data_IF_239185293776
#
_entry.id   IF_239185293776
#
_cell.length_a   1.000
_cell.length_b   1.000
_cell.length_c   1.000
_cell.angle_alpha   90.00
_cell.angle_beta   90.00
_cell.angle_gamma   90.00
#
_symmetry.space_group_name_H-M   'P 1'
#
loop_
_entity.id
_entity.type
_entity.pdbx_description
1 polymer ?
#
# COMPACT_ATOMS: atom_id res chain seq x y z
N UNK A 1 25.39 -3.89 11.24
CA UNK A 1 24.89 -5.13 12.03
C UNK A 1 23.25 -4.61 12.47
N UNK A 2 22.33 -5.25 11.52
CA UNK A 2 20.38 -4.68 11.22
C UNK A 2 20.14 -5.11 12.70
N UNK A 3 19.47 -4.08 13.71
CA UNK A 3 18.89 -4.38 14.47
C UNK A 3 17.41 -5.03 13.71
N UNK A 4 16.94 -6.51 13.93
CA UNK A 4 16.23 -7.54 13.65
C UNK A 4 15.20 -6.85 14.55
N UNK A 5 14.20 -6.10 13.93
CA UNK A 5 12.51 -5.28 14.45
C UNK A 5 11.91 -6.45 15.28
N UNK A 6 12.00 -6.53 16.78
CA UNK A 6 11.18 -7.68 17.04
C UNK A 6 9.56 -7.07 16.14
N UNK A 7 9.11 -8.02 15.70
CA UNK A 7 7.86 -8.04 15.08
C UNK A 7 7.04 -8.05 16.54
N UNK A 8 5.71 -6.77 16.67
CA UNK A 8 5.05 -7.18 17.47
C UNK A 8 4.12 -8.44 17.14
N UNK A 9 3.81 -8.49 19.28
CA UNK A 9 3.10 -9.86 18.91
C UNK A 9 1.16 -9.73 19.04
N UNK A 10 1.17 -8.42 19.00
CA UNK A 10 -0.16 -7.55 18.92
C UNK A 10 -0.52 -6.54 18.20
N UNK A 11 -1.54 -6.37 17.13
CA UNK A 11 -1.84 -5.55 16.70
C UNK A 11 -3.77 -4.68 16.79
N UNK A 12 -3.66 -3.77 16.68
CA UNK A 12 -5.02 -3.09 16.75
C UNK A 12 -5.31 -2.64 15.34
N UNK A 13 -6.67 -3.05 14.64
CA UNK A 13 -7.15 -2.87 13.92
C UNK A 13 -8.17 -2.26 13.95
N UNK A 14 -8.70 -1.19 12.64
CA UNK A 14 -10.09 -0.96 12.54
C UNK A 14 -10.79 -1.52 11.71
N UNK A 15 -12.04 -1.69 12.39
CA UNK A 15 -13.33 -2.46 11.62
C UNK A 15 -13.21 -4.06 11.08
N UNK A 16 -11.95 -4.58 11.30
CA UNK A 16 -11.53 -6.18 10.75
C UNK A 16 -12.35 -6.81 11.09
N UNK A 17 -12.71 -7.05 12.70
CA UNK A 17 -13.50 -7.84 13.31
C UNK A 17 -14.92 -7.89 12.98
N UNK A 18 -15.50 -9.26 11.87
CA UNK A 18 -16.62 -9.56 11.75
C UNK A 18 -17.91 -9.38 12.80
N UNK A 19 -17.10 -9.87 13.31
CA UNK A 19 -18.24 -9.83 15.06
C UNK A 19 -18.39 -9.11 15.77
N UNK A 20 -17.00 -7.99 16.39
CA UNK A 20 -17.06 -7.10 17.17
C UNK A 20 -17.27 -5.90 16.31
N UNK A 21 -17.09 -5.80 15.00
CA UNK A 21 -17.19 -4.14 14.20
C UNK A 21 -16.99 -3.34 14.89
N UNK A 22 -15.44 -3.07 15.66
CA UNK A 22 -15.15 -1.99 16.17
C UNK A 22 -13.80 -1.89 16.45
N UNK A 23 -13.17 -0.72 16.73
CA UNK A 23 -11.60 -1.13 16.77
C UNK A 23 -10.83 -2.09 17.75
N UNK A 24 -10.31 -3.24 17.63
CA UNK A 24 -9.94 -4.18 18.34
C UNK A 24 -8.69 -4.50 18.20
N UNK A 25 -8.30 -5.03 19.35
CA UNK A 25 -6.72 -5.77 19.23
C UNK A 25 -6.74 -7.13 19.48
N UNK A 26 -5.70 -7.57 17.95
CA UNK A 26 -5.29 -9.09 17.98
C UNK A 26 -4.14 -9.44 18.36
N UNK A 27 -4.44 -10.91 18.83
CA UNK A 27 -2.86 -11.74 18.52
C UNK A 27 -2.61 -11.69 17.69
N UNK A 28 -1.42 -11.71 16.74
CA UNK A 28 -1.01 -12.88 15.93
C UNK A 28 -0.83 -14.04 16.10
N UNK A 29 -1.14 -15.15 16.07
CA UNK A 29 -0.42 -16.67 16.07
C UNK A 29 0.58 -16.93 15.46
N UNK A 30 1.45 -17.48 16.10
CA UNK A 30 2.99 -18.10 15.24
C UNK A 30 2.62 -18.79 13.80
N UNK A 31 3.69 -18.69 13.14
CA UNK A 31 4.27 -18.59 12.21
C UNK A 31 3.53 -20.60 11.75
N UNK A 32 2.58 -20.40 10.38
CA UNK A 32 2.21 -21.35 9.26
C UNK A 32 3.58 -21.35 8.42
N UNK A 33 4.50 -22.33 8.58
CA UNK A 33 5.49 -22.76 7.60
C UNK A 33 5.45 -22.74 6.65
N UNK A 34 5.72 -22.19 5.55
CA UNK A 34 5.39 -22.23 4.45
C UNK A 34 4.04 -21.47 3.75
N UNK A 35 3.45 -20.76 4.24
CA UNK A 35 2.36 -19.88 3.75
C UNK A 35 3.18 -18.42 3.21
N UNK A 36 3.04 -17.60 2.36
CA UNK A 36 4.12 -16.17 1.82
C UNK A 36 3.81 -15.16 3.08
N UNK A 37 5.03 -14.55 3.53
CA UNK A 37 5.77 -13.87 4.70
C UNK A 37 4.42 -12.87 4.88
N UNK A 38 3.46 -12.69 4.04
CA UNK A 38 2.23 -11.75 3.76
C UNK A 38 1.25 -11.46 4.48
N UNK A 39 0.67 -13.34 4.87
CA UNK A 39 -0.47 -13.79 5.97
C UNK A 39 -0.20 -14.27 7.29
N UNK A 40 -1.31 -14.08 7.86
CA UNK A 40 -0.73 -14.31 9.32
C UNK A 40 -2.61 -14.68 10.09
N UNK A 41 -2.40 -15.60 10.95
CA UNK A 41 -3.33 -16.04 11.71
C UNK A 41 -3.38 -15.42 13.13
N UNK A 42 -4.56 -14.40 13.14
CA UNK A 42 -4.60 -13.48 14.30
C UNK A 42 -5.85 -13.99 14.82
N UNK A 43 -6.23 -13.63 16.61
CA UNK A 43 -7.30 -13.91 16.94
C UNK A 43 -7.84 -12.49 17.81
N UNK A 44 -8.56 -12.41 17.93
CA UNK A 44 -9.22 -11.04 18.14
C UNK A 44 -9.66 -11.50 20.00
N UNK A 45 -8.95 -9.97 20.38
CA UNK A 45 -8.97 -10.38 21.86
C UNK A 45 -10.39 -10.06 22.51
N UNK A 46 -11.43 -9.60 21.44
CA UNK A 46 -12.98 -9.24 22.52
C UNK A 46 -13.47 -10.70 21.87
N UNK A 47 -13.69 -11.27 20.99
CA UNK A 47 -14.93 -12.04 20.56
C UNK A 47 -14.29 -13.76 20.46
N UNK A 48 -12.62 -13.58 20.64
CA UNK A 48 -11.64 -14.80 20.55
C UNK A 48 -11.94 -15.49 19.04
N UNK A 49 -12.80 -14.68 17.80
CA UNK A 49 -12.37 -15.52 16.58
C UNK A 49 -11.29 -15.36 15.90
N UNK A 50 -11.05 -16.06 15.49
CA UNK A 50 -9.68 -16.72 14.61
C UNK A 50 -10.04 -16.39 12.97
N UNK A 51 -8.94 -15.33 12.50
CA UNK A 51 -8.89 -14.77 11.17
C UNK A 51 -7.74 -14.74 10.56
N UNK A 52 -7.48 -14.68 8.94
CA UNK A 52 -6.17 -14.68 8.53
C UNK A 52 -6.08 -13.02 8.32
N UNK A 53 -4.95 -12.58 8.32
CA UNK A 53 -4.73 -11.47 8.14
C UNK A 53 -3.65 -11.16 7.06
N UNK A 54 -4.54 -10.12 6.32
CA UNK A 54 -3.00 -9.53 4.87
C UNK A 54 -1.88 -8.42 5.48
N UNK A 55 -1.33 -8.40 5.87
CA UNK A 55 -0.06 -8.06 6.80
C UNK A 55 0.36 -6.65 5.67
N UNK A 56 0.33 -7.06 4.09
CA UNK A 56 0.88 -5.92 3.05
C UNK A 56 -0.12 -4.53 3.39
N UNK A 57 -1.70 -5.53 3.23
CA UNK A 57 -2.68 -4.58 3.20
C UNK A 57 -2.94 -3.75 4.42
N UNK A 58 -2.24 -3.99 5.98
CA UNK A 58 -2.81 -3.64 6.79
C UNK A 58 -1.82 -2.61 7.43
N UNK A 59 -0.62 -2.46 6.78
CA UNK A 59 0.83 -2.02 6.84
C UNK A 59 0.35 -0.69 5.97
N UNK A 60 -0.63 -0.71 4.82
CA UNK A 60 -0.49 0.23 4.01
C UNK A 60 -1.97 1.11 4.10
N UNK A 61 -2.66 0.15 5.17
CA UNK A 61 -3.96 0.90 6.30
C UNK A 61 -3.40 1.92 7.06
N UNK A 62 -2.52 1.39 7.45
CA UNK A 62 -1.99 2.30 9.15
C UNK A 62 -0.99 3.13 9.02
N UNK A 63 -0.37 2.83 7.61
CA UNK A 63 1.00 4.16 7.41
C UNK A 63 0.27 4.35 5.68
N UNK A 64 -0.76 5.45 5.76
CA UNK A 64 -1.47 5.47 4.17
C UNK A 64 0.22 6.63 3.93
N UNK A 65 0.39 6.23 2.32
CA UNK A 65 1.46 7.28 2.09
C UNK A 65 1.20 8.34 1.98
N UNK A 66 2.31 9.42 2.79
CA UNK A 66 2.09 10.98 2.88
C UNK A 66 1.43 11.40 1.62
N UNK A 67 0.69 12.25 1.81
CA UNK A 67 -0.44 13.00 1.13
C UNK A 67 1.16 14.32 0.94
N UNK A 68 0.85 13.78 -1.13
CA UNK A 68 1.59 14.28 -1.60
C UNK A 68 1.20 16.27 -1.46
N UNK A 69 1.84 17.05 -1.10
CA UNK A 69 1.52 18.46 -0.64
C UNK A 69 2.32 19.09 -1.82
N UNK A 70 1.70 18.77 -2.91
CA UNK A 70 2.58 19.84 -4.25
C UNK A 70 1.33 20.13 -4.82
N UNK A 71 1.60 21.55 -5.05
CA UNK A 71 0.38 22.29 -5.69
C UNK A 71 0.55 21.72 -7.19
N UNK A 72 -0.65 21.44 -7.71
CA UNK A 72 -0.83 21.01 -9.00
C UNK A 72 -0.08 21.80 -10.35
N UNK A 73 0.03 22.95 -10.11
CA UNK A 73 1.19 23.70 -11.10
C UNK A 73 2.48 23.34 -11.24
N UNK A 74 2.92 22.85 -10.01
CA UNK A 74 4.30 21.96 -10.07
C UNK A 74 4.37 20.55 -10.31
N UNK A 75 3.73 19.75 -10.66
CA UNK A 75 3.21 18.56 -10.60
C UNK A 75 3.92 18.36 -12.43
N UNK A 76 4.07 16.97 -12.66
CA UNK A 76 4.14 16.72 -14.18
C UNK A 76 3.47 16.22 -14.71
N UNK A 77 2.56 16.81 -15.14
CA UNK A 77 1.50 16.05 -15.99
C UNK A 77 1.98 14.74 -16.73
N UNK A 78 0.88 13.97 -16.38
CA UNK A 78 1.33 12.74 -16.90
C UNK A 78 0.69 12.56 -18.12
N UNK A 79 2.04 11.62 -18.69
CA UNK A 79 1.92 10.86 -20.10
C UNK A 79 2.23 9.52 -20.74
N UNK A 80 1.85 8.70 -20.99
CA UNK A 80 2.67 7.60 -21.66
C UNK A 80 3.46 7.74 -22.20
N UNK A 81 4.13 8.93 -22.84
CA UNK A 81 5.09 9.00 -23.92
C UNK A 81 6.33 9.51 -22.95
N UNK A 82 6.13 10.16 -22.20
CA UNK A 82 7.23 10.34 -20.66
C UNK A 82 8.15 9.36 -19.97
N UNK A 83 8.95 9.87 -19.28
CA UNK A 83 9.22 8.71 -18.52
C UNK A 83 9.48 9.75 -17.24
N UNK A 84 9.71 9.00 -16.09
CA UNK A 84 9.10 9.63 -14.59
C UNK A 84 10.60 8.33 -13.32
N UNK A 85 10.93 9.78 -12.63
CA UNK A 85 11.72 9.02 -11.12
C UNK A 85 10.88 8.56 -10.16
N UNK A 86 11.31 7.57 -9.91
CA UNK A 86 10.80 7.53 -7.94
C UNK A 86 10.77 8.98 -7.24
N UNK A 87 9.76 9.39 -7.10
CA UNK A 87 9.46 10.47 -5.83
C UNK A 87 9.03 11.84 -6.90
N UNK A 88 8.72 11.70 -8.23
CA UNK A 88 8.30 12.48 -8.81
C UNK A 88 6.64 12.99 -8.70
N UNK A 89 6.19 13.88 -8.42
CA UNK A 89 4.83 14.13 -8.60
C UNK A 89 4.40 14.65 -9.72
N UNK A 90 3.23 13.92 -10.18
CA UNK A 90 2.56 13.17 -10.99
C UNK A 90 0.62 14.13 -11.31
N UNK A 91 0.85 14.87 -12.06
CA UNK A 91 -0.69 14.97 -12.39
C UNK A 91 -1.04 14.51 -13.28
N UNK A 92 -2.55 13.25 -12.45
CA UNK A 92 -3.23 12.76 -13.56
C UNK A 92 -4.41 13.38 -14.29
N UNK A 93 -4.65 13.89 -15.67
CA UNK A 93 -6.28 14.86 -15.87
C UNK A 93 -7.14 13.93 -15.57
N UNK A 94 -7.36 13.09 -16.01
CA UNK A 94 -8.52 12.26 -15.96
C UNK A 94 -9.56 11.93 -14.68
N UNK A 95 -8.15 11.87 -13.40
CA UNK A 95 -8.69 11.33 -12.07
C UNK A 95 -9.02 13.02 -11.43
N UNK A 96 -8.20 13.88 -11.79
CA UNK A 96 -7.95 15.33 -11.18
C UNK A 96 -7.33 15.22 -10.21
N UNK A 97 -6.46 14.54 -9.88
CA UNK A 97 -5.25 13.89 -8.90
C UNK A 97 -4.32 13.81 -8.93
N UNK A 98 -3.18 14.29 -7.83
CA UNK A 98 -1.94 14.60 -7.85
C UNK A 98 -1.64 13.42 -6.85
N UNK A 99 -0.10 13.03 -7.26
CA UNK A 99 0.23 11.45 -6.22
C UNK A 99 1.85 11.61 -6.88
N UNK A 100 2.21 10.32 -6.06
CA UNK A 100 3.83 10.36 -5.97
C UNK A 100 4.36 9.12 -6.21
N UNK A 101 5.11 8.82 -7.53
CA UNK A 101 5.65 7.94 -8.03
C UNK A 101 6.48 7.13 -6.93
N UNK A 102 6.32 6.17 -6.82
CA UNK A 102 6.57 5.52 -5.38
C UNK A 102 7.76 3.87 -6.13
N UNK A 103 7.05 3.48 -7.36
CA UNK A 103 7.42 2.30 -7.91
C UNK A 103 7.86 2.62 -9.47
N UNK A 104 8.89 1.84 -10.19
CA UNK A 104 9.29 0.84 -11.62
C UNK A 104 9.01 -0.17 -11.91
N UNK A 105 8.12 -0.31 -12.42
CA UNK A 105 8.34 -1.98 -12.89
C UNK A 105 8.34 -2.26 -14.43
N UNK A 106 8.88 -3.24 -14.66
CA UNK A 106 8.57 -3.96 -16.20
C UNK A 106 7.14 -5.07 -15.98
N UNK A 107 6.29 -4.67 -17.24
CA UNK A 107 5.06 -5.23 -17.02
C UNK A 107 5.60 -6.66 -18.09
N UNK A 108 4.73 -7.52 -18.49
CA UNK A 108 5.59 -9.25 -18.77
C UNK A 108 5.00 -8.90 -20.15
N UNK A 109 4.65 -7.96 -21.06
CA UNK A 109 5.01 -7.89 -22.54
C UNK A 109 6.11 -6.80 -22.66
N UNK A 110 7.32 -6.24 -21.86
CA UNK A 110 7.96 -5.77 -21.97
C UNK A 110 8.00 -3.82 -21.56
N UNK A 111 6.64 -3.50 -21.39
CA UNK A 111 6.30 -2.33 -21.49
C UNK A 111 7.19 -1.64 -20.18
N UNK A 112 7.32 -0.66 -19.74
CA UNK A 112 8.00 0.19 -18.68
C UNK A 112 6.36 0.45 -17.84
N UNK A 113 6.51 0.42 -16.71
CA UNK A 113 5.25 1.25 -15.81
C UNK A 113 5.30 1.97 -14.57
N UNK A 114 5.04 3.00 -13.63
CA UNK A 114 5.16 3.67 -12.97
C UNK A 114 4.12 2.90 -11.66
N UNK A 115 4.57 2.63 -10.90
CA UNK A 115 3.11 2.52 -9.80
C UNK A 115 3.38 3.90 -8.78
N UNK A 116 2.11 4.69 -8.93
CA UNK A 116 1.79 5.97 -8.41
C UNK A 116 0.63 6.33 -7.31
N UNK A 117 0.65 6.38 -6.10
CA UNK A 117 0.48 7.04 -5.05
C UNK A 117 -0.49 8.18 -5.21
N UNK A 118 -1.83 8.20 -5.70
CA UNK A 118 -2.79 9.43 -5.91
C UNK A 118 -3.51 9.45 -4.69
N UNK A 119 -3.67 10.98 -4.31
CA UNK A 119 -4.05 11.70 -2.93
C UNK A 119 -5.54 11.55 -2.81
N UNK A 120 -6.12 11.41 -3.88
CA UNK A 120 -7.92 10.79 -3.73
C UNK A 120 -8.10 9.58 -4.31
N UNK A 121 -7.68 9.12 -5.28
CA UNK A 121 -7.81 7.61 -5.45
C UNK A 121 -6.90 6.53 -5.75
N UNK A 122 -5.90 6.72 -5.14
CA UNK A 122 -4.90 5.61 -4.40
C UNK A 122 -3.74 5.14 -5.16
N UNK A 123 -3.46 3.83 -5.04
CA UNK A 123 -2.37 3.48 -5.35
C UNK A 123 -3.17 3.20 -7.10
N UNK A 124 -1.92 3.82 -8.28
CA UNK A 124 -2.62 3.15 -9.81
C UNK A 124 -1.19 3.18 -10.48
N UNK A 125 -1.22 2.20 -11.20
CA UNK A 125 -0.24 1.30 -12.37
C UNK A 125 -0.21 2.30 -13.57
N UNK A 126 0.65 2.78 -13.88
CA UNK A 126 0.84 3.58 -15.23
C UNK A 126 1.44 3.39 -16.43
N UNK A 127 1.48 3.71 -17.22
CA UNK A 127 2.53 2.76 -18.58
C UNK A 127 3.14 4.27 -18.66
N UNK A 128 4.36 4.06 -19.02
CA UNK A 128 5.53 5.06 -19.21
C UNK A 128 6.04 4.06 -20.53
N UNK A 129 7.14 5.25 -21.43
CA UNK A 129 7.70 5.69 -22.23
C UNK A 129 7.44 4.60 -23.65
N UNK A 130 6.18 4.81 -23.76
CA UNK A 130 5.58 3.79 -25.09
C UNK A 130 6.46 5.01 -26.33
N UNK A 131 6.92 4.75 -26.75
CA UNK A 131 7.49 4.75 -28.35
C UNK A 131 6.70 4.67 -29.56
#
# INVERSE_FOLDING_TARGET
MARRRKRSKYITLQNMCETCVMPTKFELLAEVSNLEEEKRWAKCTKCHHTMMLDMEVIESEQNPPKETNVAVEDCIDYSPKENYAIGDAIYHKGWDDVGTVISKELTSNGSQAIVVTFNKVGEKRLIENIG
#
